data_IF_086181699156
#
_entry.id   IF_086181699156
#
_cell.length_a   1.000
_cell.length_b   1.000
_cell.length_c   1.000
_cell.angle_alpha   90.00
_cell.angle_beta   90.00
_cell.angle_gamma   90.00
#
_symmetry.space_group_name_H-M   'P 1'
#
loop_
_entity.id
_entity.type
_entity.pdbx_description
1 polymer ?
#
# COMPACT_ATOMS: atom_id res chain seq x y z
N UNK A 1 -13.88 -20.70 -15.58
CA UNK A 1 -13.64 -18.85 -16.07
C UNK A 1 -12.93 -18.49 -15.50
N UNK A 2 -11.92 -17.39 -15.99
CA UNK A 2 -10.89 -16.90 -15.73
C UNK A 2 -11.56 -15.85 -14.79
N UNK A 3 -11.04 -15.48 -13.47
CA UNK A 3 -11.49 -14.25 -12.74
C UNK A 3 -11.48 -12.99 -13.42
N UNK A 4 -12.32 -12.22 -13.57
CA UNK A 4 -12.40 -10.70 -13.89
C UNK A 4 -11.10 -10.03 -13.51
N UNK A 5 -10.30 -8.79 -13.75
CA UNK A 5 -9.38 -8.18 -12.61
C UNK A 5 -9.86 -6.83 -13.12
N UNK A 6 -9.42 -6.25 -12.13
CA UNK A 6 -9.74 -4.10 -12.10
C UNK A 6 -8.49 -4.12 -11.30
N UNK A 7 -7.14 -2.72 -11.76
CA UNK A 7 -6.66 -1.84 -11.88
C UNK A 7 -7.15 -1.15 -11.26
N UNK A 8 -6.47 -0.45 -9.95
CA UNK A 8 -6.99 1.11 -8.93
C UNK A 8 -6.08 1.60 -8.89
N UNK A 9 -6.14 2.59 -9.72
CA UNK A 9 -4.64 3.68 -8.92
C UNK A 9 -5.38 4.96 -8.51
N UNK A 10 -4.97 5.11 -7.39
CA UNK A 10 -5.14 6.31 -6.62
C UNK A 10 -4.21 7.72 -6.35
N UNK A 11 -4.45 8.42 -6.81
CA UNK A 11 -3.64 10.31 -7.08
C UNK A 11 -4.39 11.38 -6.36
N UNK A 12 -3.80 12.27 -5.59
CA UNK A 12 -4.08 13.49 -5.23
C UNK A 12 -3.05 14.78 -5.71
N UNK A 13 -2.18 14.19 -5.81
CA UNK A 13 -0.77 15.63 -6.52
C UNK A 13 -0.84 16.11 -7.75
N UNK A 14 -0.96 17.02 -8.07
CA UNK A 14 -1.05 17.32 -9.29
C UNK A 14 0.41 17.26 -10.17
N UNK A 15 1.17 17.45 -9.00
CA UNK A 15 2.95 16.93 -9.12
C UNK A 15 3.08 15.93 -9.60
N UNK A 16 2.54 15.09 -9.50
CA UNK A 16 2.80 13.65 -9.83
C UNK A 16 2.06 13.12 -11.54
N UNK A 17 1.21 14.16 -12.29
CA UNK A 17 0.29 13.82 -13.78
C UNK A 17 1.39 12.86 -14.44
N UNK A 18 3.00 13.14 -14.48
CA UNK A 18 3.43 12.07 -15.57
C UNK A 18 3.66 11.01 -15.03
N UNK A 19 3.74 11.12 -13.56
CA UNK A 19 4.07 9.63 -12.81
C UNK A 19 2.50 8.61 -12.87
N UNK A 20 1.61 9.57 -12.83
CA UNK A 20 0.37 9.06 -12.98
C UNK A 20 0.35 7.98 -14.39
N UNK A 21 0.54 9.16 -15.60
CA UNK A 21 0.48 8.63 -16.74
C UNK A 21 1.41 7.17 -17.08
N UNK A 22 2.28 7.34 -16.62
CA UNK A 22 3.00 6.41 -16.66
C UNK A 22 3.15 4.92 -16.04
N UNK A 23 2.07 4.98 -14.83
CA UNK A 23 1.67 4.24 -14.52
C UNK A 23 0.49 3.62 -15.14
N UNK A 24 -0.38 4.38 -15.58
CA UNK A 24 -1.10 3.95 -16.25
C UNK A 24 -0.86 3.35 -17.60
N UNK A 25 0.48 3.75 -18.04
CA UNK A 25 0.75 3.20 -19.43
C UNK A 25 1.65 1.57 -19.16
N UNK A 26 1.93 1.24 -18.15
CA UNK A 26 2.26 0.05 -17.18
C UNK A 26 1.17 -0.77 -17.42
N UNK A 27 0.51 -0.27 -16.73
CA UNK A 27 -1.08 -1.20 -17.07
C UNK A 27 -1.59 -1.47 -17.87
N UNK A 28 -1.53 -0.74 -19.23
CA UNK A 28 -1.36 -1.06 -20.67
C UNK A 28 -0.85 -1.73 -21.28
N UNK A 29 0.37 -2.36 -21.09
CA UNK A 29 1.39 -2.96 -21.03
C UNK A 29 1.77 -4.54 -20.21
N UNK A 30 0.77 -5.05 -19.40
CA UNK A 30 0.33 -6.14 -19.39
C UNK A 30 -0.01 -7.34 -19.89
N UNK A 31 0.86 -8.56 -19.52
CA UNK A 31 0.98 -9.73 -20.20
C UNK A 31 -0.42 -10.35 -20.46
N UNK A 32 -1.05 -10.31 -18.93
CA UNK A 32 -2.30 -10.20 -18.71
C UNK A 32 -3.48 -8.72 -18.54
N UNK A 33 -3.86 -8.58 -19.35
CA UNK A 33 -4.71 -7.24 -19.61
C UNK A 33 -5.87 -7.00 -19.00
N UNK A 34 -5.60 -6.19 -18.25
CA UNK A 34 -6.87 -6.24 -16.91
C UNK A 34 -8.47 -5.86 -17.38
N UNK A 35 -9.51 -6.35 -17.14
CA UNK A 35 -10.74 -5.91 -17.20
C UNK A 35 -11.10 -4.76 -17.44
N UNK A 36 -10.81 -3.94 -16.18
CA UNK A 36 -11.16 -2.54 -16.02
C UNK A 36 -9.73 -2.17 -15.15
N UNK A 37 -9.55 -0.64 -15.43
CA UNK A 37 -8.63 0.56 -15.01
C UNK A 37 -9.50 1.52 -14.41
N UNK A 38 -9.66 1.78 -12.97
CA UNK A 38 -10.33 2.86 -12.15
C UNK A 38 -9.32 3.88 -11.90
N UNK A 39 -9.22 5.09 -12.48
CA UNK A 39 -7.98 6.02 -11.67
C UNK A 39 -8.87 6.99 -11.24
N UNK A 40 -8.55 7.13 -9.23
CA UNK A 40 -9.50 7.74 -8.55
C UNK A 40 -9.08 8.80 -7.82
N UNK A 41 -9.51 10.20 -8.39
CA UNK A 41 -8.68 11.46 -8.03
C UNK A 41 -9.30 11.91 -6.51
N UNK A 42 -8.51 12.24 -5.55
CA UNK A 42 -8.68 12.54 -4.39
C UNK A 42 -9.08 13.72 -4.06
N UNK A 43 -9.90 14.65 -4.14
CA UNK A 43 -9.79 16.28 -3.72
C UNK A 43 -8.85 17.09 -4.91
N UNK A 44 -8.50 16.33 -6.21
CA UNK A 44 -7.68 17.40 -6.81
C UNK A 44 -8.84 17.54 -8.32
N UNK A 45 -9.54 18.51 -8.44
CA UNK A 45 -10.68 18.53 -9.93
C UNK A 45 -9.78 19.07 -11.04
N UNK A 46 -8.44 19.75 -10.91
CA UNK A 46 -7.48 20.16 -11.96
C UNK A 46 -7.06 18.79 -12.54
N UNK A 47 -6.48 17.98 -11.19
CA UNK A 47 -5.93 16.72 -11.92
C UNK A 47 -7.04 15.79 -12.72
N UNK A 48 -8.21 15.97 -12.14
CA UNK A 48 -9.75 15.03 -12.84
C UNK A 48 -9.74 15.65 -14.26
N UNK A 49 -9.62 16.99 -14.46
CA UNK A 49 -10.00 17.56 -15.47
C UNK A 49 -8.67 16.72 -16.94
N UNK A 50 -7.06 16.84 -15.95
CA UNK A 50 -6.02 16.98 -16.95
C UNK A 50 -5.69 15.65 -17.45
N UNK A 51 -6.84 14.15 -16.38
CA UNK A 51 -6.72 12.97 -16.88
C UNK A 51 -7.51 12.75 -17.87
N UNK A 52 -8.70 13.13 -17.41
CA UNK A 52 -9.95 12.54 -18.51
C UNK A 52 -9.62 12.28 -19.77
N UNK A 53 -9.21 13.61 -19.74
CA UNK A 53 -8.74 13.14 -22.25
C UNK A 53 -7.78 12.14 -22.69
N UNK A 54 -7.11 11.49 -21.75
CA UNK A 54 -5.77 11.15 -22.14
C UNK A 54 -5.97 9.64 -21.12
N UNK A 55 -6.82 9.07 -20.48
CA UNK A 55 -7.70 8.31 -19.99
C UNK A 55 -7.92 6.73 -20.55
N UNK A 56 -7.98 6.69 -21.83
CA UNK A 56 -7.90 5.81 -22.56
C UNK A 56 -8.69 4.45 -22.32
N UNK A 57 -10.24 5.62 -22.10
CA UNK A 57 -11.38 3.84 -21.73
C UNK A 57 -11.20 3.66 -20.16
N UNK A 58 -10.22 4.20 -19.12
CA UNK A 58 -9.93 4.07 -17.66
C UNK A 58 -11.23 4.72 -17.44
N UNK A 59 -12.34 4.20 -16.21
CA UNK A 59 -12.99 5.04 -15.54
C UNK A 59 -12.11 5.91 -14.13
N UNK A 60 -12.97 6.99 -14.47
CA UNK A 60 -12.19 8.37 -13.47
C UNK A 60 -13.11 9.00 -12.62
N UNK A 61 -12.89 8.51 -11.00
CA UNK A 61 -13.48 8.04 -10.24
C UNK A 61 -13.20 9.85 -9.60
N UNK A 62 -14.06 11.03 -9.10
CA UNK A 62 -13.51 12.50 -8.49
C UNK A 62 -14.11 12.36 -7.39
N UNK A 63 -13.53 12.19 -5.81
CA UNK A 63 -13.77 12.32 -4.87
C UNK A 63 -13.66 14.33 -4.29
N UNK A 64 -14.96 14.51 -3.84
CA UNK A 64 -15.26 15.91 -4.07
C UNK A 64 -13.95 16.49 -2.97
N UNK A 65 -13.70 16.06 -1.46
CA UNK A 65 -13.18 15.99 -0.38
C UNK A 65 -12.14 15.25 -0.11
N UNK A 66 -11.43 15.83 0.73
CA UNK A 66 -10.08 15.16 0.98
C UNK A 66 -10.25 13.73 1.60
N UNK A 67 -10.24 12.86 0.86
CA UNK A 67 -10.93 11.16 1.63
C UNK A 67 -9.63 10.41 2.03
N UNK A 68 -8.64 10.20 1.72
CA UNK A 68 -7.37 9.93 2.34
C UNK A 68 -7.71 8.62 1.53
N UNK A 69 -6.08 7.59 1.44
CA UNK A 69 -6.21 6.76 0.77
C UNK A 69 -7.15 5.84 0.80
N UNK A 70 -7.35 4.81 1.84
CA UNK A 70 -8.19 4.05 2.49
C UNK A 70 -9.59 4.55 1.83
N UNK A 71 -9.70 5.81 1.43
CA UNK A 71 -11.03 5.63 1.09
C UNK A 71 -11.41 6.00 -0.56
N UNK A 72 -10.25 6.91 -0.87
CA UNK A 72 -10.32 6.37 -2.36
C UNK A 72 -10.32 4.95 -2.87
N UNK A 73 -9.06 3.82 -2.33
CA UNK A 73 -9.09 2.93 -2.46
C UNK A 73 -10.63 2.11 -2.52
N UNK A 74 -11.00 2.29 -1.58
CA UNK A 74 -12.82 1.98 -1.42
C UNK A 74 -13.77 2.58 -2.26
N UNK A 75 -13.61 3.51 -2.73
CA UNK A 75 -14.21 4.45 -3.71
C UNK A 75 -13.99 3.43 -5.25
N UNK A 76 -12.81 3.16 -5.58
CA UNK A 76 -12.20 2.59 -6.53
C UNK A 76 -12.70 1.22 -7.02
N UNK A 77 -12.73 -0.05 -5.26
CA UNK A 77 -13.30 -0.59 -5.52
C UNK A 77 -14.91 -0.72 -6.13
N UNK A 78 -15.18 0.58 -5.51
CA UNK A 78 -16.99 0.27 -6.18
C UNK A 78 -17.20 0.41 -6.94
N UNK A 79 -16.22 1.19 -8.03
CA UNK A 79 -16.43 1.72 -9.33
C UNK A 79 -15.86 0.56 -9.99
N UNK A 80 -15.88 -0.70 -9.53
CA UNK A 80 -15.13 -1.92 -10.56
C UNK A 80 -16.13 -2.97 -10.14
N UNK A 81 -16.79 -4.08 -10.77
CA UNK A 81 -17.34 -5.01 -10.82
C UNK A 81 -16.54 -6.46 -11.26
N UNK A 82 -15.00 -6.10 -11.21
CA UNK A 82 -14.03 -7.33 -11.46
C UNK A 82 -14.01 -7.59 -10.16
N UNK A 83 -13.69 -9.20 -10.11
CA UNK A 83 -13.70 -10.25 -9.11
C UNK A 83 -12.05 -9.73 -8.40
N UNK A 84 -11.79 -9.62 -8.57
CA UNK A 84 -10.02 -9.89 -8.07
C UNK A 84 -9.86 -7.98 -8.76
N UNK A 85 -9.67 -7.32 -7.51
CA UNK A 85 -8.80 -5.87 -7.63
C UNK A 85 -7.34 -5.82 -7.49
N UNK A 86 -6.55 -4.81 -8.72
CA UNK A 86 -5.44 -4.77 -8.30
C UNK A 86 -5.19 -3.11 -7.28
N UNK A 87 -4.12 -2.65 -6.68
CA UNK A 87 -3.76 -1.98 -6.16
C UNK A 87 -2.29 -1.33 -7.01
N UNK A 88 -2.20 -0.16 -7.72
CA UNK A 88 -0.67 0.44 -8.56
C UNK A 88 -1.28 1.63 -7.01
N UNK A 89 0.27 2.19 -6.98
CA UNK A 89 0.26 3.94 -6.71
C UNK A 89 0.48 4.14 -7.43
N UNK A 90 0.23 5.45 -7.86
CA UNK A 90 0.44 6.77 -8.79
C UNK A 90 1.50 6.95 -9.37
N UNK A 91 2.82 6.70 -8.10
CA UNK A 91 4.28 6.81 -8.29
C UNK A 91 5.30 5.77 -8.11
N UNK A 92 4.38 4.64 -8.95
CA UNK A 92 4.71 2.79 -9.64
C UNK A 92 4.46 2.59 -11.05
N UNK A 93 5.52 1.87 -11.42
CA UNK A 93 5.29 1.36 -12.54
C UNK A 93 5.33 0.17 -12.40
N UNK A 94 4.48 -0.82 -13.28
CA UNK A 94 4.00 -2.56 -12.78
C UNK A 94 4.80 -2.94 -14.22
N UNK A 95 5.77 -3.70 -14.01
CA UNK A 95 6.37 -4.85 -14.58
C UNK A 95 5.58 -5.92 -15.53
N UNK A 96 5.82 -5.81 -16.44
CA UNK A 96 4.84 -6.58 -17.63
C UNK A 96 3.75 -8.29 -17.08
N UNK A 97 4.42 -8.61 -16.48
CA UNK A 97 3.69 -10.19 -15.40
C UNK A 97 3.41 -10.13 -14.10
N UNK A 98 3.28 -8.18 -14.21
CA UNK A 98 2.45 -8.29 -12.64
C UNK A 98 1.53 -8.33 -12.30
N UNK A 99 0.50 -8.51 -13.25
CA UNK A 99 -0.82 -8.41 -13.12
C UNK A 99 -1.34 -10.34 -13.13
N UNK A 100 -0.59 -10.94 -14.22
CA UNK A 100 -0.51 -12.46 -14.39
C UNK A 100 -0.13 -12.95 -12.90
N UNK A 101 1.18 -12.67 -12.38
CA UNK A 101 2.08 -13.31 -11.23
C UNK A 101 0.68 -13.14 -10.11
N UNK A 102 0.45 -11.64 -10.08
CA UNK A 102 -0.77 -11.92 -8.61
C UNK A 102 -1.96 -12.25 -8.55
N UNK A 103 -2.45 -12.41 -10.13
CA UNK A 103 -3.25 -13.32 -9.91
C UNK A 103 -3.62 -14.83 -10.27
N UNK A 104 -2.29 -15.29 -10.41
CA UNK A 104 -2.06 -17.03 -10.45
C UNK A 104 -1.86 -17.07 -8.93
N UNK A 105 -1.80 -16.35 -8.20
CA UNK A 105 -2.13 -16.43 -6.66
C UNK A 105 -3.32 -16.84 -6.18
N UNK A 106 -4.50 -16.54 -6.88
CA UNK A 106 -5.66 -16.33 -6.62
C UNK A 106 -6.63 -17.86 -7.14
N UNK A 107 -5.87 -18.73 -7.60
CA UNK A 107 -6.31 -20.18 -8.18
C UNK A 107 -6.48 -20.98 -7.05
N UNK A 108 -5.86 -20.69 -6.05
CA UNK A 108 -6.74 -21.68 -4.47
C UNK A 108 -7.08 -20.73 -4.36
N UNK A 109 -8.25 -20.90 -3.77
CA UNK A 109 -9.62 -20.29 -3.10
C UNK A 109 -9.60 -19.64 -2.00
N UNK A 110 -8.74 -20.19 -1.01
CA UNK A 110 -8.10 -20.36 0.32
C UNK A 110 -7.43 -18.41 0.33
N UNK A 111 -6.88 -18.45 -0.53
CA UNK A 111 -5.99 -16.65 -1.09
C UNK A 111 -6.81 -16.20 -1.20
N UNK A 112 -6.92 -14.75 -0.48
CA UNK A 112 -8.02 -13.67 -0.45
C UNK A 112 -7.26 -12.57 -1.03
N UNK A 113 -5.74 -12.94 -0.87
CA UNK A 113 -5.20 -11.94 -1.48
C UNK A 113 -3.70 -11.74 -1.65
N UNK A 114 -2.81 -11.62 -2.50
CA UNK A 114 -1.42 -11.27 -2.72
C UNK A 114 -0.56 -10.04 -2.83
N UNK A 115 0.35 -10.15 -2.54
CA UNK A 115 1.04 -8.88 -2.83
C UNK A 115 2.31 -9.22 -3.57
N UNK A 116 2.86 -8.19 -4.52
CA UNK A 116 4.61 -8.14 -4.74
C UNK A 116 5.61 -7.48 -4.59
N UNK A 117 6.95 -7.59 -5.31
CA UNK A 117 7.88 -6.67 -4.63
C UNK A 117 8.01 -5.01 -5.20
N UNK A 118 8.13 -4.30 -4.70
CA UNK A 118 8.12 -2.82 -4.69
C UNK A 118 9.79 -2.57 -4.45
N UNK A 119 10.36 -2.37 -5.87
CA UNK A 119 11.86 -1.73 -6.17
C UNK A 119 12.04 -0.14 -6.09
N UNK A 120 13.28 0.47 -5.11
CA UNK A 120 13.24 1.49 -5.41
C UNK A 120 13.62 2.22 -6.94
N UNK A 121 12.60 3.04 -7.02
CA UNK A 121 13.63 4.25 -8.64
C UNK A 121 14.17 5.52 -7.70
N UNK A 122 15.16 5.60 -7.60
CA UNK A 122 15.96 7.01 -6.22
C UNK A 122 15.57 7.63 -7.33
N UNK A 123 15.49 8.69 -6.81
CA UNK A 123 15.35 10.45 -7.44
C UNK A 123 16.42 11.21 -6.95
N UNK A 124 17.21 10.39 -5.71
CA UNK A 124 19.05 11.00 -5.51
C UNK A 124 19.60 10.10 -5.14
N UNK A 125 20.74 10.16 -4.83
CA UNK A 125 21.94 9.34 -4.64
C UNK A 125 20.99 8.59 -3.24
N UNK A 126 21.28 7.06 -2.90
CA UNK A 126 20.68 6.90 -1.61
C UNK A 126 21.64 6.88 -0.62
N UNK A 127 20.99 7.89 0.66
CA UNK A 127 22.02 7.86 1.91
C UNK A 127 22.53 7.06 2.84
N UNK A 128 23.26 6.82 3.31
CA UNK A 128 24.50 5.77 3.39
C UNK A 128 23.91 5.73 5.01
N UNK A 129 23.01 6.37 5.33
CA UNK A 129 22.59 5.86 6.82
C UNK A 129 21.05 5.50 6.83
N UNK A 130 20.80 5.19 5.56
CA UNK A 130 19.30 4.29 5.19
C UNK A 130 19.85 3.02 4.57
N UNK A 131 19.10 1.82 5.97
CA UNK A 131 19.49 0.62 5.82
C UNK A 131 18.58 -0.26 4.57
N UNK A 132 18.82 -1.49 4.64
CA UNK A 132 17.75 -2.12 3.23
C UNK A 132 16.65 -2.32 4.32
N UNK A 133 16.46 -3.10 5.66
CA UNK A 133 15.88 -3.08 6.55
C UNK A 133 14.89 -1.99 6.41
N UNK A 134 14.81 -0.65 6.48
CA UNK A 134 14.15 0.04 6.19
C UNK A 134 13.64 1.07 5.01
N UNK A 135 13.57 0.25 3.88
CA UNK A 135 13.62 0.44 2.71
C UNK A 135 11.34 0.55 2.62
N UNK A 136 10.43 0.01 3.51
CA UNK A 136 9.58 -0.26 3.94
C UNK A 136 9.19 1.09 4.15
N UNK A 137 9.94 2.32 4.67
CA UNK A 137 9.35 3.54 5.02
C UNK A 137 8.86 4.61 3.90
N UNK A 138 10.02 3.79 3.03
CA UNK A 138 9.77 4.59 1.31
C UNK A 138 8.55 3.95 0.81
N UNK A 139 8.38 3.21 1.04
CA UNK A 139 7.21 2.05 0.48
C UNK A 139 7.91 0.90 -0.93
N UNK A 140 8.94 0.74 -0.54
CA UNK A 140 9.94 -0.06 -1.09
C UNK A 140 9.74 -1.37 -0.29
N UNK A 141 10.20 -2.81 -1.13
CA UNK A 141 10.62 -3.84 -0.43
C UNK A 141 11.83 -3.71 0.38
N UNK A 142 11.63 -4.49 1.05
CA UNK A 142 13.19 -4.37 2.12
C UNK A 142 13.86 -5.74 2.48
N UNK A 143 14.69 -5.65 3.18
CA UNK A 143 15.62 -6.71 3.58
C UNK A 143 14.97 -7.58 4.75
N UNK A 144 14.79 -9.14 4.61
CA UNK A 144 13.85 -9.91 5.68
C UNK A 144 12.68 -9.84 4.75
N UNK A 145 12.37 -9.53 3.77
CA UNK A 145 10.68 -10.14 2.99
C UNK A 145 11.37 -11.52 2.26
N UNK A 146 10.40 -12.51 2.26
CA UNK A 146 10.51 -13.39 1.39
C UNK A 146 11.33 -13.29 0.37
N UNK A 147 12.11 -14.39 -0.08
CA UNK A 147 12.66 -14.37 -1.51
C UNK A 147 11.62 -15.26 -2.67
N UNK A 148 10.71 -16.13 -2.32
CA UNK A 148 10.53 -17.23 -2.81
C UNK A 148 8.45 -16.56 -2.29
N UNK A 149 7.93 -17.40 -3.24
CA UNK A 149 6.54 -17.31 -2.64
C UNK A 149 5.76 -18.36 -1.57
N UNK A 150 5.43 -17.23 -0.55
CA UNK A 150 5.34 -17.77 0.76
C UNK A 150 3.93 -17.09 1.45
N UNK A 151 2.59 -17.85 2.62
CA UNK A 151 2.09 -17.14 2.82
C UNK A 151 2.60 -16.40 3.68
N UNK A 152 2.28 -14.89 4.37
CA UNK A 152 1.80 -14.28 4.97
C UNK A 152 1.03 -13.63 5.54
N UNK A 153 0.77 -12.69 6.40
CA UNK A 153 -0.09 -12.39 7.51
C UNK A 153 -1.22 -10.83 6.81
N UNK A 154 -0.75 -10.16 5.72
CA UNK A 154 -1.39 -8.84 5.08
C UNK A 154 -0.77 -8.86 4.08
N UNK A 155 -1.30 -8.17 3.48
CA UNK A 155 -0.82 -7.96 2.00
C UNK A 155 0.03 -6.42 1.73
N UNK A 156 1.02 -6.31 1.22
CA UNK A 156 1.51 -4.22 0.92
C UNK A 156 0.37 -3.88 -0.27
N UNK A 157 0.30 -2.40 0.39
CA UNK A 157 -0.77 -2.25 -0.15
C UNK A 157 -0.91 -1.24 -1.53
N UNK A 158 0.53 -0.67 -1.53
CA UNK A 158 0.99 -0.31 -3.52
C UNK A 158 1.49 -1.35 -4.66
N UNK A 159 1.39 -2.51 -4.29
CA UNK A 159 1.99 -3.55 -4.73
C UNK A 159 1.12 -4.97 -4.52
N UNK A 160 -0.43 -4.98 -4.80
CA UNK A 160 -0.93 -6.01 -4.43
C UNK A 160 -2.60 -6.40 -5.10
N UNK A 161 -3.09 -7.73 -5.13
CA UNK A 161 -4.56 -7.80 -5.06
C UNK A 161 -4.93 -8.45 -4.32
N UNK A 162 -6.43 -8.20 -4.31
CA UNK A 162 -7.61 -8.72 -3.37
C UNK A 162 -8.68 -9.21 -3.98
N UNK A 163 -9.73 -10.04 -3.21
CA UNK A 163 -10.78 -10.68 -3.86
C UNK A 163 -11.63 -9.43 -3.60
N UNK A 164 -12.78 -9.06 -4.53
CA UNK A 164 -13.37 -7.71 -3.91
C UNK A 164 -14.64 -7.93 -3.11
N UNK A 165 -14.85 -8.93 -2.89
CA UNK A 165 -15.37 -10.06 -1.67
C UNK A 165 -14.93 -9.22 -0.10
N UNK A 166 -13.97 -9.09 0.11
CA UNK A 166 -13.28 -8.82 1.25
C UNK A 166 -13.70 -7.05 1.20
N UNK A 167 -14.18 -6.38 0.83
CA UNK A 167 -14.89 -5.01 -0.16
C UNK A 167 -16.53 -5.07 0.39
N UNK A 168 -16.71 -5.84 -0.37
CA UNK A 168 -18.39 -5.46 -0.02
C UNK A 168 -18.78 -6.53 1.06
N UNK A 169 -18.57 -7.72 1.66
CA UNK A 169 -18.80 -8.19 2.83
C UNK A 169 -18.21 -8.04 4.03
N UNK A 170 -16.74 -7.35 4.26
CA UNK A 170 -16.30 -6.94 4.79
C UNK A 170 -16.59 -5.02 5.25
N UNK A 171 -16.95 -4.38 4.38
CA UNK A 171 -17.00 -3.03 4.00
C UNK A 171 -15.24 -2.34 4.23
N UNK A 172 -14.88 -3.17 3.52
CA UNK A 172 -13.66 -2.48 2.56
C UNK A 172 -12.27 -1.86 3.56
N UNK A 173 -11.41 -0.94 3.65
CA UNK A 173 -10.84 -0.37 4.38
C UNK A 173 -11.23 0.45 5.38
N UNK A 174 -10.37 0.25 6.39
CA UNK A 174 -11.39 1.32 7.57
C UNK A 174 -10.57 2.75 7.25
N UNK A 175 -11.42 3.47 7.08
CA UNK A 175 -10.84 4.96 6.53
C UNK A 175 -10.35 6.28 7.27
N UNK A 176 -10.39 5.79 8.97
CA UNK A 176 -9.58 6.18 9.85
C UNK A 176 -8.39 5.62 10.13
N UNK A 177 -7.83 4.75 9.42
CA UNK A 177 -6.45 4.46 9.08
C UNK A 177 -5.79 4.72 8.05
N UNK A 178 -4.77 4.22 7.50
CA UNK A 178 -4.50 4.76 6.00
C UNK A 178 -2.90 6.07 6.15
N UNK A 179 -3.18 6.87 5.04
CA UNK A 179 -2.60 8.05 4.69
C UNK A 179 -3.42 8.54 4.39
N UNK A 180 -3.16 9.95 5.09
CA UNK A 180 -4.31 11.33 4.86
C UNK A 180 -3.40 12.40 4.96
N UNK A 181 -3.87 13.60 4.50
CA UNK A 181 -3.04 14.61 4.53
C UNK A 181 -2.63 15.34 6.13
N UNK A 182 -3.23 15.08 7.15
CA UNK A 182 -2.73 14.62 8.51
C UNK A 182 -1.71 13.41 9.13
N UNK A 183 -2.03 12.23 8.24
CA UNK A 183 -1.15 11.37 9.13
C UNK A 183 -0.65 10.80 7.39
N UNK A 184 0.70 9.68 8.06
CA UNK A 184 1.79 9.55 7.33
C UNK A 184 1.76 7.48 7.63
N UNK A 185 0.36 7.51 8.39
CA UNK A 185 -0.02 6.06 8.71
C UNK A 185 -0.44 5.39 8.08
N UNK A 186 -0.30 3.82 7.84
CA UNK A 186 -0.75 2.93 7.07
C UNK A 186 -1.77 1.68 8.15
N UNK A 187 -1.72 0.70 7.56
CA UNK A 187 -2.34 -0.36 8.16
C UNK A 187 -3.58 -0.67 8.32
N UNK A 188 -4.56 -0.05 6.98
CA UNK A 188 -5.95 -0.29 6.52
C UNK A 188 -5.65 -1.67 5.65
N UNK A 189 -4.67 -2.50 5.38
CA UNK A 189 -4.31 -3.11 4.38
C UNK A 189 -4.19 -4.49 5.75
N UNK A 190 -3.38 -4.20 6.38
CA UNK A 190 -3.30 -5.18 7.66
C UNK A 190 -4.49 -5.12 8.72
N UNK A 191 -5.08 -4.15 9.02
CA UNK A 191 -6.51 -4.46 9.62
C UNK A 191 -7.78 -5.13 8.80
N UNK A 192 -8.00 -4.81 7.58
CA UNK A 192 -8.56 -5.55 6.74
C UNK A 192 -8.51 -7.39 6.51
N UNK A 193 -7.33 -7.93 6.63
CA UNK A 193 -6.60 -8.84 6.39
C UNK A 193 -6.91 -9.55 7.83
N UNK A 194 -7.26 -9.04 8.79
CA UNK A 194 -6.95 -9.88 10.39
C UNK A 194 -8.27 -9.84 10.49
N UNK A 195 -9.63 -8.63 9.85
CA UNK A 195 -10.75 -8.81 9.75
C UNK A 195 -10.99 -10.24 8.88
N UNK A 196 -10.41 -10.54 7.71
CA UNK A 196 -10.79 -11.68 6.93
C UNK A 196 -10.52 -12.89 7.44
N UNK A 197 -9.01 -13.12 8.15
CA UNK A 197 -8.75 -14.26 8.62
C UNK A 197 -9.86 -14.54 9.59
N UNK A 198 -10.30 -14.14 9.98
CA UNK A 198 -11.44 -13.69 11.88
C UNK A 198 -12.77 -14.00 10.99
N UNK A 199 -13.00 -13.69 9.87
CA UNK A 199 -14.03 -13.73 8.91
C UNK A 199 -14.08 -15.33 8.99
N UNK A 200 -13.48 -15.84 8.08
CA UNK A 200 -13.01 -17.03 7.02
C UNK A 200 -12.00 -17.84 7.86
N UNK A 201 -11.62 -18.40 8.62
CA UNK A 201 -10.60 -18.99 9.52
C UNK A 201 -10.16 -20.19 8.51
N UNK A 202 -8.85 -20.53 8.04
CA UNK A 202 -8.20 -20.69 6.73
C UNK A 202 -7.81 -20.34 5.66
N UNK A 203 -8.09 -19.35 5.74
CA UNK A 203 -8.24 -17.87 4.34
C UNK A 203 -6.61 -17.27 4.96
N UNK A 204 -5.82 -17.67 3.10
CA UNK A 204 -4.31 -17.25 3.50
C UNK A 204 -4.34 -16.07 2.35
N UNK A 205 -3.34 -14.80 3.15
CA UNK A 205 -2.63 -14.05 1.98
C UNK A 205 -1.30 -14.42 2.00
N UNK A 206 -0.70 -13.92 0.31
CA UNK A 206 0.50 -14.25 0.11
C UNK A 206 1.65 -13.26 -0.45
N UNK A 207 2.79 -13.65 -0.50
CA UNK A 207 4.04 -12.83 -1.55
C UNK A 207 4.39 -13.63 -2.07
N UNK A 208 4.28 -12.97 -3.79
CA UNK A 208 4.95 -13.18 -4.47
C UNK A 208 5.99 -12.20 -5.20
N UNK A 209 7.11 -12.52 -5.12
CA UNK A 209 8.22 -11.53 -5.05
C UNK A 209 8.53 -11.28 -6.57
N UNK A 210 7.75 -12.27 -7.27
CA UNK A 210 8.33 -11.86 -8.93
C UNK A 210 7.29 -11.22 -9.28
N UNK A 211 6.07 -10.70 -8.99
CA UNK A 211 5.18 -9.96 -8.95
C UNK A 211 5.95 -8.14 -8.75
N UNK A 212 6.57 -7.61 -9.55
CA UNK A 212 7.31 -6.71 -9.53
C UNK A 212 6.82 -5.40 -9.87
N UNK A 213 7.14 -4.45 -9.00
CA UNK A 213 6.54 -2.75 -9.23
C UNK A 213 7.85 -1.97 -9.30
N UNK A 214 8.19 -1.09 -10.13
CA UNK A 214 9.04 0.12 -9.47
C UNK A 214 8.64 1.33 -9.13
N UNK A 215 8.75 1.42 -7.77
CA UNK A 215 8.43 2.70 -6.82
C UNK A 215 9.39 3.98 -7.18
N UNK A 216 8.69 4.93 -7.49
CA UNK A 216 9.77 5.99 -7.36
C UNK A 216 9.54 6.95 -6.41
N UNK A 217 10.91 7.32 -5.64
CA UNK A 217 11.30 7.35 -4.31
C UNK A 217 11.81 8.93 -4.71
N UNK A 218 10.89 9.73 -4.67
CA UNK A 218 11.18 11.34 -4.54
C UNK A 218 12.42 11.84 -3.34
N UNK A 219 13.24 13.07 -3.94
CA UNK A 219 14.08 13.72 -2.87
C UNK A 219 13.92 13.99 -1.52
N UNK A 220 12.79 14.24 -1.19
CA UNK A 220 11.91 14.59 -0.08
C UNK A 220 11.88 13.60 0.43
N UNK A 221 11.66 11.97 0.32
CA UNK A 221 11.34 11.20 1.20
C UNK A 221 12.54 10.58 2.05
N UNK A 222 13.98 10.81 0.67
CA UNK A 222 15.28 10.74 1.67
C UNK A 222 15.62 11.13 2.98
N UNK A 223 14.86 12.63 2.72
CA UNK A 223 15.43 13.02 4.46
C UNK A 223 14.92 12.06 5.30
N UNK A 224 16.27 11.94 6.10
CA UNK A 224 15.60 11.95 7.49
C UNK A 224 14.69 12.00 8.46
N UNK A 225 14.45 13.08 8.89
CA UNK A 225 13.21 13.71 9.30
C UNK A 225 11.68 12.84 8.68
N UNK A 226 11.80 12.69 7.34
CA UNK A 226 10.51 12.20 6.69
C UNK A 226 10.68 10.56 7.65
N UNK A 227 12.14 9.57 7.17
CA UNK A 227 11.70 8.38 7.54
C UNK A 227 11.55 8.16 9.08
N UNK A 228 12.12 8.86 9.70
CA UNK A 228 11.86 9.06 11.18
C UNK A 228 10.42 9.31 12.00
N UNK A 229 9.82 10.52 10.64
CA UNK A 229 8.11 10.43 11.03
C UNK A 229 7.62 9.05 10.75
N UNK A 230 8.25 8.97 9.47
CA UNK A 230 7.45 7.34 9.15
C UNK A 230 7.31 6.61 9.94
N UNK A 231 8.71 6.09 10.42
CA UNK A 231 8.76 5.23 11.01
C UNK A 231 8.17 5.16 12.68
N UNK A 232 7.78 6.42 13.39
CA UNK A 232 6.73 7.03 14.14
C UNK A 232 5.43 6.71 14.38
N UNK A 233 4.51 7.16 12.74
CA UNK A 233 3.70 6.91 12.41
C UNK A 233 3.38 5.24 12.34
N UNK A 234 4.39 4.57 12.00
CA UNK A 234 4.03 2.85 11.99
C UNK A 234 3.76 2.37 13.13
N UNK A 235 4.89 2.88 14.22
CA UNK A 235 4.47 2.45 15.48
C UNK A 235 3.48 2.73 15.87
N UNK A 236 2.82 3.70 16.16
CA UNK A 236 1.38 4.18 16.13
C UNK A 236 -0.17 3.72 15.79
N UNK A 237 0.35 2.92 14.44
CA UNK A 237 -0.54 2.30 13.88
C UNK A 237 -0.78 0.73 14.03
N UNK A 238 0.19 0.68 14.43
CA UNK A 238 0.91 -0.97 15.25
C UNK A 238 0.01 -1.13 16.24
N UNK A 239 0.30 -0.17 17.27
CA UNK A 239 -0.57 0.55 18.74
C UNK A 239 -2.04 0.52 18.52
N UNK A 240 -2.49 0.80 17.06
CA UNK A 240 -4.53 1.26 16.87
C UNK A 240 -4.50 -0.27 16.07
N UNK A 241 -4.41 -0.58 15.38
CA UNK A 241 -4.52 -2.59 14.67
C UNK A 241 -4.37 -3.33 16.16
N UNK A 242 -3.30 -3.13 16.82
CA UNK A 242 -3.41 -3.89 18.50
C UNK A 242 -4.52 -3.94 19.27
N UNK A 243 -4.85 -2.96 19.25
CA UNK A 243 -6.06 -1.42 20.39
C UNK A 243 -7.40 -2.60 19.43
N UNK A 244 -7.17 -2.65 18.24
CA UNK A 244 -8.66 -3.10 17.23
C UNK A 244 -8.89 -4.54 17.30
N UNK A 245 -7.53 -5.31 17.23
CA UNK A 245 -7.35 -6.91 17.29
C UNK A 245 -6.58 -7.37 18.31
N UNK A 246 -6.75 -7.56 19.43
CA UNK A 246 -5.96 -8.10 20.36
C UNK A 246 -5.18 -9.57 19.63
N UNK A 247 -4.19 -9.48 19.72
CA UNK A 247 -2.95 -11.12 19.22
C UNK A 247 -2.75 -10.53 17.74
N UNK A 248 -3.21 -9.20 17.24
CA UNK A 248 -2.95 -9.15 15.51
C UNK A 248 -1.32 -8.73 15.49
N UNK A 249 -0.50 -8.64 16.76
CA UNK A 249 1.02 -8.30 17.00
C UNK A 249 2.31 -9.79 16.89
N UNK A 250 1.57 -10.92 16.62
CA UNK A 250 2.42 -11.96 16.61
C UNK A 250 3.30 -11.62 15.28
N UNK A 251 3.10 -11.73 14.20
CA UNK A 251 3.89 -11.42 12.85
C UNK A 251 5.42 -10.37 13.33
N UNK A 252 4.66 -8.94 13.89
CA UNK A 252 5.62 -8.02 14.17
C UNK A 252 6.98 -8.47 15.19
N UNK A 253 6.35 -9.65 15.26
CA UNK A 253 7.55 -10.31 16.38
C UNK A 253 8.92 -11.45 15.61
N UNK A 254 8.36 -11.32 14.32
CA UNK A 254 9.15 -12.27 13.67
C UNK A 254 9.87 -11.48 12.79
N UNK A 255 9.85 -9.79 12.46
CA UNK A 255 10.29 -9.13 11.84
C UNK A 255 11.24 -8.43 13.17
N UNK A 256 11.09 -8.16 14.03
CA UNK A 256 12.21 -7.94 14.95
C UNK A 256 12.86 -8.92 15.45
N UNK A 257 12.79 -9.93 15.51
CA UNK A 257 14.08 -11.19 15.66
C UNK A 257 15.11 -10.98 14.13
N UNK A 258 14.42 -10.18 13.22
CA UNK A 258 15.80 -9.83 12.21
C UNK A 258 16.48 -8.72 12.51
N UNK A 259 15.85 -7.78 13.43
CA UNK A 259 16.85 -6.95 13.54
C UNK A 259 18.20 -6.78 14.31
N UNK A 260 18.56 -8.08 15.16
CA UNK A 260 19.41 -8.42 15.98
C UNK A 260 20.57 -8.69 14.97
N UNK A 261 20.20 -9.51 13.64
CA UNK A 261 21.25 -10.05 12.89
C UNK A 261 21.68 -8.66 11.85
N UNK A 262 20.64 -8.03 11.50
CA UNK A 262 20.93 -6.59 11.09
C UNK A 262 21.67 -5.68 11.56
N UNK A 263 21.66 -5.61 12.93
CA UNK A 263 22.33 -4.57 13.92
C UNK A 263 23.77 -5.19 13.47
N UNK A 264 24.09 -6.41 13.76
CA UNK A 264 25.38 -7.02 14.30
C UNK A 264 26.29 -6.81 12.56
N UNK A 265 25.76 -7.09 11.11
CA UNK A 265 25.80 -6.58 10.03
C UNK A 265 26.36 -4.96 10.01
N UNK A 266 25.32 -4.44 10.87
CA UNK A 266 25.89 -2.95 10.93
C UNK A 266 27.18 -2.65 12.09
N UNK A 267 27.24 -3.08 12.87
CA UNK A 267 28.37 -3.51 13.78
C UNK A 267 29.85 -4.12 13.24
N UNK A 268 29.68 -5.12 12.34
CA UNK A 268 30.54 -5.38 11.48
C UNK A 268 31.05 -4.36 10.63
N UNK A 269 30.36 -3.84 9.88
CA UNK A 269 30.26 -2.77 8.86
C UNK A 269 31.25 -2.27 9.38
N UNK A 270 31.26 -1.35 10.81
CA UNK A 270 31.34 -0.10 11.19
C UNK A 270 33.08 -0.92 12.07
N UNK A 271 33.34 -1.92 12.12
CA UNK A 271 34.60 -2.27 12.85
C UNK A 271 35.26 -2.77 11.80
N UNK A 272 35.07 -3.07 10.67
CA UNK A 272 35.36 -3.03 9.17
C UNK A 272 35.60 -2.05 8.23
N UNK A 273 35.59 -0.58 9.47
CA UNK A 273 36.41 0.28 8.50
C UNK A 273 35.38 1.17 7.65
N UNK A 274 34.24 0.33 7.18
CA UNK A 274 33.50 0.47 6.01
C UNK A 274 33.06 1.66 6.06
N UNK A 275 32.55 2.29 4.95
CA UNK A 275 32.51 4.02 4.47
C UNK A 275 30.93 3.75 4.77
N UNK A 276 30.54 4.81 5.83
CA UNK A 276 29.35 5.18 5.90
C UNK A 276 28.99 3.82 6.84
N UNK A 277 29.35 2.90 7.85
CA UNK A 277 28.87 1.65 8.45
C UNK A 277 28.43 2.65 9.92
N UNK A 278 28.96 3.61 10.21
CA UNK A 278 28.68 4.56 11.92
C UNK A 278 27.08 5.45 11.35
N UNK A 279 27.34 5.75 9.98
CA UNK A 279 26.37 6.56 9.82
C UNK A 279 24.55 5.33 9.49
N UNK A 280 24.77 4.28 8.91
CA UNK A 280 23.83 3.30 8.73
C UNK A 280 23.59 2.54 10.16
N UNK A 281 24.46 2.25 10.95
CA UNK A 281 24.15 1.75 12.21
C UNK A 281 23.44 2.61 13.48
N UNK A 282 23.77 4.41 13.04
CA UNK A 282 23.25 5.05 14.04
C UNK A 282 21.79 5.15 13.04
N UNK A 283 21.81 5.26 11.61
CA UNK A 283 20.23 5.54 11.03
C UNK A 283 18.78 4.40 11.45
N UNK A 284 19.75 3.18 11.61
CA UNK A 284 18.78 1.89 11.99
C UNK A 284 18.33 2.41 13.67
N UNK A 285 19.51 2.37 14.65
CA UNK A 285 19.04 2.72 15.82
C UNK A 285 17.60 3.62 16.33
N UNK A 286 17.93 4.80 15.44
CA UNK A 286 17.13 5.87 15.11
C UNK A 286 15.63 5.50 14.93
N UNK A 287 15.70 4.82 13.64
CA UNK A 287 14.39 4.31 12.87
C UNK A 287 13.72 3.50 14.34
N UNK A 288 14.62 2.32 14.91
CA UNK A 288 14.13 1.39 15.34
C UNK A 288 13.13 2.29 16.64
N UNK A 289 14.25 2.76 17.64
CA UNK A 289 13.70 3.69 18.47
C UNK A 289 12.06 4.60 18.21
N UNK A 290 12.05 5.57 17.01
CA UNK A 290 11.20 6.55 16.55
C UNK A 290 9.97 5.31 16.38
N UNK A 291 9.95 4.24 16.06
CA UNK A 291 8.90 2.71 16.08
C UNK A 291 8.26 2.15 17.30
N UNK A 292 9.54 2.37 18.35
CA UNK A 292 8.83 2.29 19.25
C UNK A 292 8.21 3.16 20.00
N UNK A 293 8.84 4.12 19.73
CA UNK A 293 8.43 5.49 20.55
C UNK A 293 6.54 5.77 19.97
N UNK A 294 6.59 5.48 19.11
CA UNK A 294 5.43 5.28 18.25
C UNK A 294 4.20 4.28 18.32
N UNK A 295 4.86 3.12 19.07
CA UNK A 295 4.17 1.81 19.69
C UNK A 295 3.60 2.24 20.83
N UNK A 296 4.61 3.35 21.73
CA UNK A 296 4.60 3.55 23.32
C UNK A 296 3.30 4.92 23.50
N UNK A 297 3.67 6.04 22.37
CA UNK A 297 2.31 6.38 22.22
C UNK A 297 1.33 6.13 22.31
N UNK A 298 0.95 5.64 20.71
CA UNK A 298 0.12 5.11 20.57
C UNK A 298 -1.02 4.08 21.40
N UNK A 299 0.10 3.39 22.41
CA UNK A 299 -0.96 2.35 23.24
C UNK A 299 -1.11 3.57 23.97
N UNK A 300 -0.76 4.72 24.64
CA UNK A 300 -1.24 5.68 25.84
C UNK A 300 -2.19 6.35 25.27
N UNK A 301 -2.22 6.55 24.38
CA UNK A 301 -3.11 7.36 23.91
C UNK A 301 -4.55 6.53 23.59
N UNK A 302 -4.38 5.46 23.09
CA UNK A 302 -6.08 4.26 23.31
C UNK A 302 -5.93 4.27 24.43
N UNK A 303 -5.35 4.18 25.45
CA UNK A 303 -5.75 4.22 26.82
C UNK A 303 -6.89 5.45 27.88
N UNK A 304 -5.84 6.99 27.06
CA UNK A 304 -6.27 7.93 27.74
C UNK A 304 -7.77 7.99 26.99
N UNK A 305 -7.78 7.91 25.69
CA UNK A 305 -8.82 8.53 24.89
C UNK A 305 -9.25 7.16 23.83
N UNK A 306 -10.26 6.39 24.47
CA UNK A 306 -9.98 5.11 23.53
C UNK A 306 -11.34 5.64 22.63
N UNK A 307 -10.36 4.54 21.59
CA UNK A 307 -11.33 5.25 20.06
C UNK A 307 -12.41 4.53 20.03
N UNK A 308 -13.51 5.57 19.73
CA UNK A 308 -15.09 5.15 20.25
C UNK A 308 -14.92 4.44 18.58
N UNK A 309 -15.26 3.15 18.77
CA UNK A 309 -15.97 2.31 18.10
C UNK A 309 -17.33 2.79 17.17
N UNK A 310 -17.07 3.73 16.53
CA UNK A 310 -18.05 4.07 15.93
C UNK A 310 -18.93 2.69 14.43
N UNK A 311 -20.32 2.45 14.03
CA UNK A 311 -20.76 1.13 13.57
C UNK A 311 -20.01 1.95 12.09
N UNK A 312 -20.09 0.64 10.88
CA UNK A 312 -19.83 1.13 9.91
C UNK A 312 -21.08 2.10 9.31
N UNK A 313 -20.48 3.35 8.85
CA UNK A 313 -21.64 4.07 8.17
C UNK A 313 -22.18 3.35 6.98
N UNK A 314 -23.49 3.17 6.50
CA UNK A 314 -24.33 2.55 5.67
C UNK A 314 -23.70 3.59 4.49
N UNK A 315 -22.85 3.49 3.17
CA UNK A 315 -22.44 4.25 2.25
C UNK A 315 -23.69 4.17 1.88
N UNK A 316 -23.76 5.68 2.45
CA UNK A 316 -25.49 6.28 1.16
C UNK A 316 -25.60 7.60 1.47
N UNK A 317 -24.39 8.32 1.47
CA UNK A 317 -24.52 10.12 1.76
C UNK A 317 -22.99 10.60 1.50
N UNK A 318 -22.40 9.69 0.38
CA UNK A 318 -21.41 10.85 -1.02
C UNK A 318 -21.53 10.99 -1.92
N UNK A 319 -22.25 12.09 -2.52
CA UNK A 319 -22.85 12.62 -4.13
C UNK A 319 -21.29 12.02 -4.99
N UNK A 320 -20.95 10.90 -5.01
CA UNK A 320 -20.42 10.04 -6.11
C UNK A 320 -20.45 10.71 -7.58
N UNK A 321 -20.23 11.59 -8.09
CA UNK A 321 -20.59 11.70 -10.02
C UNK A 321 -19.68 10.74 -10.41
N UNK A 322 -20.45 9.52 -10.73
CA UNK A 322 -19.91 8.72 -11.76
C UNK A 322 -20.31 9.47 -13.48
N UNK A 323 -19.07 9.71 -14.14
CA UNK A 323 -19.24 9.75 -15.72
C UNK A 323 -19.28 8.04 -16.31
N UNK A 324 -20.44 8.44 -17.13
CA UNK A 324 -20.37 6.94 -17.86
C UNK A 324 -19.29 7.42 -18.48
N UNK A 325 -18.68 5.74 -18.96
CA UNK A 325 -17.55 5.84 -20.59
C UNK A 325 -18.73 5.70 -22.12
N UNK A 326 -18.37 7.08 -22.52
CA UNK A 326 -18.32 6.77 -23.89
C UNK A 326 -18.42 6.19 -24.78
N UNK A 327 -19.25 4.61 -25.24
CA UNK A 327 -18.83 4.29 -26.05
C UNK A 327 -18.29 4.25 -27.39
N UNK A 328 -17.42 3.83 -28.02
CA UNK A 328 -17.29 4.22 -29.41
C UNK A 328 -18.48 4.28 -30.44
N UNK A 329 -18.69 4.98 -30.82
CA UNK A 329 -19.79 5.06 -32.28
C UNK A 329 -18.66 4.27 -33.31
N UNK A 330 -19.33 3.20 -33.56
CA UNK A 330 -19.47 2.43 -34.60
C UNK A 330 -20.15 3.29 -36.07
N UNK A 331 -19.55 3.77 -36.81
CA UNK A 331 -19.92 4.52 -37.86
C UNK A 331 -19.97 3.55 -39.05
N UNK A 332 -21.69 2.99 -39.88
CA UNK A 332 -21.55 2.17 -40.60
C UNK A 332 -20.22 2.12 -41.90
#
# INVERSE_FOLDING_TARGET
MTDTVAVIICAHLEERFSNLLDAMRSVDRQTRRPDELVVVIDANASLARRIRPVANGACVVELAQPSGLAAARNAGVAACSSEIVLFLDDDAIAHPEWVERLTATMDDPRVLGASGHSAPIWGAERPAWLSDEFLWTLGCSYAGQPRQRVQVRNVYGGCCCLRRSLFTELGGYDVRLGRSHASHGGGEEAELCVRAQRRWPGSQFEYEPLAQIDHIVPVARLRLRYVLRRSYDEGKMKATVAWLHPGALSPEVSFARTLPRAFARCVGSVLAFERGGVARAGGMTAMALAVVAGLIVGRVGHVLAPYRRRKPSSATDSTTTVAPASRPKTDP
#
